data_IF_948427025075
#
_entry.id   IF_948427025075
#
_cell.length_a   1.000
_cell.length_b   1.000
_cell.length_c   1.000
_cell.angle_alpha   90.00
_cell.angle_beta   90.00
_cell.angle_gamma   90.00
#
_symmetry.space_group_name_H-M   'P 1'
#
loop_
_entity.id
_entity.type
_entity.pdbx_description
1 polymer ?
#
# COMPACT_ATOMS: atom_id res chain seq x y z
N UNK A 1 -7.21 -13.97 42.75
CA UNK A 1 -7.26 -13.60 41.46
C UNK A 1 -6.07 -12.67 40.88
N UNK A 2 -6.26 -11.41 41.42
CA UNK A 2 -5.52 -10.00 41.31
C UNK A 2 -4.05 -9.83 41.05
N UNK A 3 -3.24 -11.05 41.56
CA UNK A 3 -1.79 -11.18 41.68
C UNK A 3 -1.47 -11.67 40.10
N UNK A 4 -2.07 -12.62 39.87
CA UNK A 4 -1.87 -13.17 38.35
C UNK A 4 -1.78 -12.43 37.13
N UNK A 5 -3.13 -11.56 37.56
CA UNK A 5 -3.31 -10.36 36.51
C UNK A 5 -1.95 -9.28 36.50
N UNK A 6 -1.67 -8.81 37.56
CA UNK A 6 -0.39 -7.92 37.71
C UNK A 6 1.24 -8.43 37.50
N UNK A 7 1.28 -9.65 37.76
CA UNK A 7 2.61 -10.50 37.02
C UNK A 7 2.40 -10.42 35.74
N UNK A 8 0.68 -10.94 34.79
CA UNK A 8 0.66 -11.33 33.46
C UNK A 8 1.21 -9.56 32.59
N UNK A 9 0.45 -8.98 33.40
CA UNK A 9 1.02 -7.37 33.27
C UNK A 9 2.38 -6.44 33.11
N UNK A 10 2.85 -7.17 34.15
CA UNK A 10 3.97 -6.63 34.05
C UNK A 10 5.19 -7.16 33.19
N UNK A 11 4.81 -8.65 33.19
CA UNK A 11 5.68 -9.12 32.38
C UNK A 11 5.73 -8.94 30.75
N UNK A 12 4.80 -8.60 30.35
CA UNK A 12 3.89 -7.91 29.21
C UNK A 12 4.51 -6.76 29.01
N UNK A 13 4.49 -5.97 30.26
CA UNK A 13 5.01 -4.56 29.71
C UNK A 13 6.39 -4.64 29.98
N UNK A 14 7.29 -5.50 30.72
CA UNK A 14 8.40 -6.03 30.48
C UNK A 14 9.45 -6.10 28.99
N UNK A 15 8.46 -7.23 28.33
CA UNK A 15 8.68 -7.75 26.99
C UNK A 15 8.54 -6.36 25.82
N UNK A 16 7.18 -5.81 26.13
CA UNK A 16 6.86 -4.45 25.06
C UNK A 16 7.81 -3.77 25.16
N UNK A 17 8.22 -3.31 26.56
CA UNK A 17 9.20 -2.45 26.45
C UNK A 17 10.52 -2.32 26.16
N UNK A 18 10.94 -3.52 25.99
CA UNK A 18 12.24 -4.08 25.89
C UNK A 18 12.74 -4.79 24.61
N UNK A 19 11.20 -4.65 23.67
CA UNK A 19 11.35 -5.07 22.32
C UNK A 19 10.90 -3.73 21.45
N UNK A 20 9.94 -2.35 22.13
CA UNK A 20 9.74 -1.20 21.96
C UNK A 20 11.24 -0.39 21.89
N UNK A 21 11.87 -0.58 23.12
CA UNK A 21 13.01 0.96 23.18
C UNK A 21 13.78 0.27 22.14
N UNK A 22 13.77 -1.46 21.94
CA UNK A 22 15.24 -1.66 21.33
C UNK A 22 15.23 -1.26 19.73
N UNK A 23 13.62 -1.04 19.13
CA UNK A 23 12.97 -1.06 17.78
C UNK A 23 13.34 0.99 17.88
N UNK A 24 12.91 1.44 18.85
CA UNK A 24 12.92 2.67 19.11
C UNK A 24 14.08 3.58 18.58
N UNK A 25 15.31 2.96 19.71
CA UNK A 25 16.49 3.23 19.51
C UNK A 25 17.22 3.50 17.94
N UNK A 26 16.17 2.87 17.12
CA UNK A 26 16.79 2.68 15.45
C UNK A 26 16.60 3.59 14.36
N UNK A 27 14.96 3.71 14.50
CA UNK A 27 13.91 4.49 13.97
C UNK A 27 12.52 4.10 14.38
N UNK A 28 11.99 5.60 14.19
CA UNK A 28 10.49 5.54 14.60
C UNK A 28 9.46 5.11 13.85
N UNK A 29 10.17 5.27 12.78
CA UNK A 29 9.38 4.52 11.24
C UNK A 29 9.45 3.04 11.11
N UNK A 30 10.20 2.84 11.51
CA UNK A 30 10.17 0.80 11.66
C UNK A 30 9.21 0.44 12.94
N UNK A 31 9.05 1.16 13.90
CA UNK A 31 8.42 1.22 15.21
C UNK A 31 6.61 0.90 14.83
N UNK A 32 6.62 2.28 14.11
CA UNK A 32 5.01 2.55 13.53
C UNK A 32 5.00 0.96 11.93
N UNK A 33 5.63 0.95 11.44
CA UNK A 33 6.00 -0.19 10.54
C UNK A 33 5.37 -1.11 11.00
N UNK A 34 6.09 -2.05 12.20
CA UNK A 34 5.76 -2.92 13.16
C UNK A 34 4.63 -2.89 13.44
N UNK A 35 4.04 -1.36 14.43
CA UNK A 35 2.63 -1.08 14.68
C UNK A 35 1.40 -1.37 13.48
N UNK A 36 1.55 -1.09 12.25
CA UNK A 36 1.12 -1.50 11.42
C UNK A 36 0.79 -2.71 11.00
N UNK A 37 1.70 -3.71 10.72
CA UNK A 37 1.72 -4.70 10.63
C UNK A 37 0.92 -5.83 11.37
N UNK A 38 1.46 -5.68 12.83
CA UNK A 38 0.57 -6.34 13.80
C UNK A 38 -1.03 -6.00 13.61
N UNK A 39 -1.15 -4.73 13.32
CA UNK A 39 -2.30 -4.11 13.39
C UNK A 39 -3.18 -5.55 11.96
N UNK A 40 -2.14 -5.38 10.64
CA UNK A 40 -2.47 -6.68 9.63
C UNK A 40 -2.67 -8.23 10.05
N UNK A 41 -1.59 -8.31 10.55
CA UNK A 41 -1.95 -9.90 11.45
C UNK A 41 -3.17 -10.13 12.15
N UNK A 42 -3.41 -9.20 13.06
CA UNK A 42 -4.04 -9.23 13.90
C UNK A 42 -5.87 -9.41 12.72
N UNK A 43 -6.03 -8.10 12.27
CA UNK A 43 -7.17 -8.31 11.15
C UNK A 43 -7.41 -9.63 10.67
N UNK A 44 -5.99 -9.95 9.68
CA UNK A 44 -6.01 -11.77 9.08
C UNK A 44 -6.43 -12.64 10.22
N UNK A 45 -6.00 -12.94 11.15
CA UNK A 45 -6.10 -13.87 12.54
C UNK A 45 -7.66 -13.72 12.66
N UNK A 46 -8.22 -12.48 12.67
CA UNK A 46 -9.43 -12.10 13.44
C UNK A 46 -10.58 -12.75 12.26
N UNK A 47 -10.19 -12.34 10.98
CA UNK A 47 -10.97 -12.55 9.55
C UNK A 47 -11.00 -14.01 9.86
N UNK A 48 -9.87 -15.13 9.98
CA UNK A 48 -10.32 -16.53 9.82
C UNK A 48 -11.03 -17.11 11.34
N UNK A 49 -10.54 -16.76 12.13
CA UNK A 49 -10.96 -17.30 13.43
C UNK A 49 -12.05 -16.68 14.04
N UNK A 50 -12.41 -15.57 14.17
CA UNK A 50 -12.95 -14.16 14.72
C UNK A 50 -14.58 -14.36 14.90
N UNK A 51 -15.35 -15.08 13.50
CA UNK A 51 -16.84 -15.22 13.39
C UNK A 51 -17.52 -15.61 14.86
N UNK A 52 -16.80 -16.98 15.24
CA UNK A 52 -17.54 -17.55 16.55
C UNK A 52 -17.65 -16.75 17.97
N UNK A 53 -16.86 -15.68 17.71
CA UNK A 53 -16.34 -14.84 18.79
C UNK A 53 -17.52 -13.83 18.72
N UNK A 54 -17.68 -13.33 17.54
CA UNK A 54 -18.24 -11.96 17.13
C UNK A 54 -19.52 -12.38 17.70
N UNK A 55 -20.21 -13.31 16.99
CA UNK A 55 -21.52 -13.63 17.11
C UNK A 55 -22.34 -14.01 18.32
N UNK A 56 -21.12 -14.14 19.70
CA UNK A 56 -21.38 -13.72 20.96
C UNK A 56 -21.93 -12.75 21.38
N UNK A 57 -21.39 -11.57 20.29
CA UNK A 57 -21.48 -9.95 20.76
C UNK A 57 -23.11 -9.43 20.53
N UNK A 58 -23.77 -9.26 21.68
CA UNK A 58 -25.11 -9.38 21.53
C UNK A 58 -25.79 -7.76 20.43
N UNK A 59 -24.34 -6.88 20.54
CA UNK A 59 -24.49 -5.59 19.92
C UNK A 59 -23.78 -5.05 18.31
N UNK A 60 -23.41 -6.75 17.91
CA UNK A 60 -22.97 -7.03 16.35
C UNK A 60 -23.76 -7.57 15.97
N UNK A 61 -24.76 -8.25 16.51
CA UNK A 61 -26.15 -9.22 15.81
C UNK A 61 -27.40 -8.11 16.04
N UNK A 62 -27.81 -7.81 14.69
CA UNK A 62 -28.93 -6.49 14.59
C UNK A 62 -30.02 -7.89 14.22
N UNK A 63 -29.75 -9.22 13.37
CA UNK A 63 -30.61 -10.50 12.73
C UNK A 63 -30.57 -11.34 12.90
N UNK A 64 -31.48 -12.14 13.13
CA UNK A 64 -31.08 -13.76 12.88
C UNK A 64 -30.69 -14.21 11.68
N UNK A 65 -29.61 -13.60 10.76
CA UNK A 65 -29.55 -14.71 9.46
C UNK A 65 -28.47 -13.97 9.10
N UNK A 66 -27.40 -13.36 9.93
CA UNK A 66 -26.17 -12.91 9.23
C UNK A 66 -25.41 -14.36 8.80
N UNK A 67 -24.31 -14.21 7.67
CA UNK A 67 -23.73 -15.35 7.47
C UNK A 67 -22.39 -15.53 7.64
N UNK A 68 -21.47 -16.23 7.76
CA UNK A 68 -19.95 -16.61 8.53
C UNK A 68 -19.08 -15.20 7.81
N UNK A 69 -19.02 -14.84 6.57
CA UNK A 69 -18.23 -13.67 5.75
C UNK A 69 -18.53 -12.57 6.04
N UNK A 70 -20.09 -12.18 6.63
CA UNK A 70 -20.41 -10.93 7.28
C UNK A 70 -19.43 -10.74 8.26
N UNK A 71 -19.80 -11.36 9.25
CA UNK A 71 -18.98 -11.32 10.45
C UNK A 71 -16.90 -11.36 10.29
N UNK A 72 -16.58 -12.31 9.22
CA UNK A 72 -15.31 -11.96 8.69
C UNK A 72 -14.90 -10.74 8.31
N UNK A 73 -15.67 -9.89 7.66
CA UNK A 73 -15.92 -8.42 7.44
C UNK A 73 -15.51 -7.46 8.26
N UNK A 74 -16.62 -7.81 9.12
CA UNK A 74 -16.85 -7.08 10.45
C UNK A 74 -15.42 -6.93 11.40
N UNK A 75 -15.08 -8.25 11.61
CA UNK A 75 -13.97 -8.22 12.19
C UNK A 75 -12.83 -7.26 11.24
N UNK A 76 -12.74 -7.48 10.42
CA UNK A 76 -11.30 -6.62 9.46
C UNK A 76 -11.58 -5.54 9.45
N UNK A 77 -12.83 -4.94 9.38
CA UNK A 77 -13.23 -3.35 9.50
C UNK A 77 -13.03 -2.97 10.97
N UNK A 78 -13.44 -3.44 11.98
CA UNK A 78 -13.44 -3.09 13.63
C UNK A 78 -11.78 -2.43 13.96
N UNK A 79 -10.92 -3.75 13.50
CA UNK A 79 -9.45 -3.88 13.70
C UNK A 79 -8.97 -2.51 12.92
N UNK A 80 -9.48 -2.45 11.34
CA UNK A 80 -8.64 -1.33 10.43
C UNK A 80 -9.14 -0.20 11.48
N UNK A 81 -10.24 0.25 11.84
CA UNK A 81 -10.85 1.33 12.34
C UNK A 81 -10.20 1.72 13.44
N UNK A 82 -9.83 0.80 13.93
CA UNK A 82 -9.20 1.17 15.51
C UNK A 82 -7.63 1.86 15.21
N UNK A 83 -6.94 1.14 14.28
CA UNK A 83 -5.98 1.50 13.60
C UNK A 83 -5.89 2.55 12.80
N UNK A 84 -6.89 2.97 11.41
CA UNK A 84 -7.39 4.14 10.97
C UNK A 84 -6.98 5.53 11.97
N UNK A 85 -7.53 5.41 13.11
CA UNK A 85 -8.16 6.58 14.04
C UNK A 85 -6.69 6.66 14.74
N UNK A 86 -5.89 5.49 15.26
CA UNK A 86 -4.22 5.89 15.46
C UNK A 86 -3.52 6.64 15.40
N UNK A 87 -3.20 5.95 13.47
CA UNK A 87 -2.77 6.97 13.19
C UNK A 87 -3.50 8.42 12.40
N UNK A 88 -4.52 8.59 12.00
CA UNK A 88 -5.11 9.99 11.88
C UNK A 88 -5.31 10.89 12.82
N UNK A 89 -5.50 10.21 14.62
CA UNK A 89 -4.79 11.37 15.68
C UNK A 89 -3.58 11.67 15.50
N UNK A 90 -2.32 10.65 15.12
CA UNK A 90 -1.17 11.24 15.09
C UNK A 90 -0.59 12.34 14.35
N UNK A 91 -1.51 12.08 12.68
CA UNK A 91 -1.38 12.59 12.06
C UNK A 91 -2.07 14.32 11.77
N UNK A 92 -2.67 14.29 12.56
CA UNK A 92 -3.44 16.01 13.06
C UNK A 92 -2.51 16.23 14.44
N UNK A 93 -1.74 15.68 15.19
CA UNK A 93 -1.22 15.82 15.99
C UNK A 93 0.19 16.61 15.81
N UNK A 94 1.10 16.10 14.84
CA UNK A 94 2.09 16.49 13.89
C UNK A 94 2.04 17.20 12.57
N UNK A 95 0.79 17.86 12.62
CA UNK A 95 0.65 19.30 11.61
C UNK A 95 1.52 20.08 12.13
N UNK A 96 2.65 20.59 11.21
CA UNK A 96 3.15 21.87 11.42
C UNK A 96 4.87 21.96 11.96
N UNK A 97 4.64 20.33 11.87
CA UNK A 97 5.70 20.42 12.79
C UNK A 97 7.25 20.11 11.74
N UNK A 98 8.39 21.56 12.01
CA UNK A 98 9.37 21.73 10.90
C UNK A 98 10.94 21.38 11.47
N UNK A 99 11.17 21.54 12.94
CA UNK A 99 12.42 21.19 13.02
C UNK A 99 12.23 20.31 14.69
N UNK A 100 13.63 19.68 14.43
CA UNK A 100 13.34 18.79 15.61
C UNK A 100 13.44 19.10 17.44
N UNK A 101 13.42 20.70 17.74
CA UNK A 101 13.42 21.30 18.68
C UNK A 101 11.44 20.98 19.42
N UNK A 102 10.71 20.98 18.74
CA UNK A 102 9.35 20.80 18.84
C UNK A 102 9.56 19.55 19.64
N UNK A 103 8.46 20.12 21.03
CA UNK A 103 8.14 18.66 22.30
C UNK A 103 7.61 17.70 21.36
N UNK A 104 6.66 17.76 19.54
CA UNK A 104 5.94 16.54 19.14
C UNK A 104 7.04 15.94 18.19
N UNK A 105 8.56 16.27 18.48
CA UNK A 105 9.19 15.64 17.63
C UNK A 105 9.86 14.31 18.97
N UNK A 106 9.62 14.93 19.95
CA UNK A 106 10.13 13.80 21.05
C UNK A 106 9.07 12.68 21.29
N UNK A 107 7.65 13.18 21.00
CA UNK A 107 6.59 12.08 20.96
C UNK A 107 6.94 11.39 19.93
N UNK A 108 7.34 11.73 18.72
CA UNK A 108 6.89 10.50 17.61
C UNK A 108 8.14 9.63 17.78
N UNK A 109 9.12 10.32 18.03
CA UNK A 109 10.46 9.28 18.66
C UNK A 109 10.23 8.32 20.00
N UNK A 110 9.52 9.27 21.03
CA UNK A 110 9.22 8.29 22.31
C UNK A 110 8.27 7.89 22.76
N UNK A 111 7.72 7.81 23.62
CA UNK A 111 6.59 7.61 24.27
C UNK A 111 5.75 5.94 24.13
N UNK A 112 6.65 5.19 23.34
CA UNK A 112 6.13 3.47 22.67
C UNK A 112 5.06 3.19 23.48
N UNK A 113 5.48 2.71 24.94
CA UNK A 113 4.58 2.37 25.61
C UNK A 113 3.29 2.80 26.00
N UNK A 114 3.22 3.90 26.23
CA UNK A 114 2.14 4.77 25.62
C UNK A 114 1.27 4.47 24.74
N UNK A 115 1.58 4.61 23.63
CA UNK A 115 1.52 4.68 22.43
C UNK A 115 0.63 3.53 22.02
N UNK A 116 1.21 1.94 21.82
CA UNK A 116 0.65 0.86 22.13
C UNK A 116 -0.33 0.71 23.07
N UNK A 117 -0.62 1.50 24.09
CA UNK A 117 -1.71 0.82 25.10
C UNK A 117 -2.91 1.76 24.35
N UNK A 118 -2.60 3.04 23.93
CA UNK A 118 -3.37 4.25 23.10
C UNK A 118 -4.15 3.35 22.11
N UNK A 119 -2.97 2.87 21.33
CA UNK A 119 -3.65 1.82 19.96
C UNK A 119 -4.50 0.75 20.09
N UNK A 120 -3.96 0.32 21.66
CA UNK A 120 -4.94 -1.17 21.64
C UNK A 120 -6.32 -0.91 22.54
N UNK A 121 -5.93 -0.01 23.14
CA UNK A 121 -7.45 0.65 23.44
C UNK A 121 -8.27 1.11 22.47
N UNK A 122 -7.85 1.93 21.00
CA UNK A 122 -8.61 2.49 20.27
C UNK A 122 -9.22 1.06 19.67
N UNK A 123 -8.27 0.22 18.88
CA UNK A 123 -8.74 -1.16 18.31
C UNK A 123 -10.13 -2.03 19.32
N UNK A 124 -9.83 -2.12 20.74
CA UNK A 124 -10.62 -2.75 21.55
C UNK A 124 -11.90 -1.63 21.53
N UNK A 125 -11.51 -0.39 21.30
CA UNK A 125 -12.74 0.48 21.67
C UNK A 125 -14.10 0.10 20.32
N UNK A 126 -13.23 -0.16 19.09
CA UNK A 126 -13.99 -0.01 17.96
C UNK A 126 -14.94 -1.28 17.60
N UNK A 127 -14.68 -2.09 18.46
CA UNK A 127 -15.77 -3.77 19.13
C UNK A 127 -16.91 -3.87 19.68
N UNK A 128 -16.76 -1.93 20.24
CA UNK A 128 -17.99 -1.82 21.01
C UNK A 128 -18.78 -0.68 19.97
N UNK A 129 -18.33 -0.48 18.67
CA UNK A 129 -18.84 0.57 18.17
C UNK A 129 -19.85 -0.01 17.20
N UNK A 130 -21.49 0.56 17.16
CA UNK A 130 -22.44 0.01 16.32
C UNK A 130 -22.27 -0.21 14.60
N UNK A 131 -22.49 -1.22 14.19
CA UNK A 131 -22.70 -2.01 12.30
C UNK A 131 -22.79 -0.67 12.24
N UNK A 132 -24.08 0.77 12.14
CA UNK A 132 -23.95 1.67 11.30
C UNK A 132 -22.92 2.70 11.17
N UNK A 133 -21.88 2.53 11.94
CA UNK A 133 -20.64 3.17 11.93
C UNK A 133 -19.51 2.59 11.13
N UNK A 134 -19.62 1.29 11.39
CA UNK A 134 -18.61 0.43 10.77
C UNK A 134 -19.12 0.21 8.83
N UNK A 135 -20.31 0.20 8.74
CA UNK A 135 -20.79 -0.01 7.71
C UNK A 135 -20.22 1.70 7.04
N UNK A 136 -20.23 2.99 7.43
CA UNK A 136 -19.92 3.89 7.33
C UNK A 136 -18.14 4.14 6.83
N UNK A 137 -17.56 3.41 7.82
CA UNK A 137 -16.52 3.48 7.51
C UNK A 137 -15.70 2.50 6.51
N UNK A 138 -16.40 1.63 6.16
CA UNK A 138 -16.29 0.83 5.09
C UNK A 138 -16.33 1.29 3.70
N UNK A 139 -17.69 2.26 3.42
CA UNK A 139 -17.75 3.32 2.66
C UNK A 139 -16.89 4.17 2.01
N UNK A 140 -15.99 5.00 3.49
CA UNK A 140 -15.01 5.70 3.41
C UNK A 140 -13.93 4.85 2.93
N UNK A 141 -13.71 3.48 3.23
CA UNK A 141 -12.36 3.33 3.35
C UNK A 141 -12.04 3.11 1.60
N UNK A 142 -13.53 2.74 0.94
CA UNK A 142 -12.97 2.49 -0.33
C UNK A 142 -12.37 3.93 -0.80
N UNK A 143 -12.78 4.74 -0.60
CA UNK A 143 -12.42 6.28 -1.43
C UNK A 143 -10.57 6.35 -0.56
N UNK A 144 -10.31 5.74 0.50
CA UNK A 144 -9.24 6.03 1.22
C UNK A 144 -8.21 4.67 0.52
N UNK A 145 -8.80 3.73 0.57
CA UNK A 145 -7.78 2.97 -0.31
C UNK A 145 -7.70 2.82 -1.56
N UNK A 146 -8.53 3.66 -2.70
CA UNK A 146 -8.29 4.72 -4.01
C UNK A 146 -7.30 5.79 -3.81
N UNK A 147 -7.24 6.54 -2.70
CA UNK A 147 -5.62 7.31 -2.70
C UNK A 147 -4.94 6.82 -2.43
N UNK A 148 -4.36 5.89 -1.69
CA UNK A 148 -3.37 5.08 -1.46
C UNK A 148 -3.08 4.39 -2.73
N UNK A 149 -4.11 3.91 -2.91
CA UNK A 149 -3.23 2.92 -4.78
C UNK A 149 -2.96 4.16 -5.29
N UNK A 150 -3.56 4.93 -5.77
CA UNK A 150 -2.65 6.50 -6.29
C UNK A 150 -1.41 6.95 -5.82
N UNK A 151 -0.76 6.95 -4.79
CA UNK A 151 -0.21 7.08 -4.26
C UNK A 151 1.29 5.96 -4.37
N UNK A 152 0.77 4.47 -4.44
CA UNK A 152 1.70 3.35 -4.77
C UNK A 152 2.11 3.54 -6.15
N UNK A 153 0.94 4.36 -6.71
CA UNK A 153 1.16 4.41 -8.10
C UNK A 153 2.50 5.71 -8.46
N UNK A 154 2.23 6.93 -7.77
CA UNK A 154 3.02 7.56 -8.09
C UNK A 154 4.66 7.02 -7.36
N UNK A 155 4.72 6.31 -6.46
CA UNK A 155 5.90 5.85 -6.19
C UNK A 155 6.31 5.13 -7.11
N UNK A 156 5.64 3.96 -7.49
CA UNK A 156 6.12 2.97 -8.44
C UNK A 156 6.60 4.26 -9.42
N UNK A 157 6.05 5.22 -10.31
CA UNK A 157 6.17 5.95 -11.33
C UNK A 157 7.51 6.82 -11.05
N UNK A 158 8.12 6.98 -9.87
CA UNK A 158 8.95 7.98 -9.21
C UNK A 158 10.11 7.10 -9.07
N UNK A 159 10.02 5.34 -8.26
CA UNK A 159 11.07 4.45 -8.56
C UNK A 159 11.38 4.33 -10.17
N UNK A 160 10.96 3.85 -10.80
CA UNK A 160 11.09 3.40 -12.47
C UNK A 160 11.93 4.75 -12.91
N UNK A 161 11.64 6.03 -13.00
CA UNK A 161 12.35 7.37 -13.29
C UNK A 161 14.01 7.28 -12.47
N UNK A 162 14.06 7.09 -11.06
CA UNK A 162 14.96 7.35 -10.09
C UNK A 162 15.83 6.06 -10.54
N UNK A 163 15.25 4.84 -11.23
CA UNK A 163 16.38 3.86 -11.70
C UNK A 163 16.87 4.06 -13.04
N UNK A 164 15.78 4.73 -14.07
CA UNK A 164 16.38 4.90 -15.23
C UNK A 164 17.51 5.77 -15.11
N UNK A 165 17.36 6.86 -14.12
CA UNK A 165 18.98 8.02 -13.81
C UNK A 165 19.74 7.57 -12.78
N UNK A 166 19.54 6.61 -12.37
CA UNK A 166 21.00 6.19 -11.56
C UNK A 166 21.42 5.58 -12.37
N UNK A 167 20.90 4.58 -13.16
CA UNK A 167 21.65 3.73 -14.05
C UNK A 167 21.93 4.12 -15.16
N UNK A 168 21.55 5.91 -15.85
CA UNK A 168 22.16 6.48 -16.64
C UNK A 168 23.37 7.36 -16.04
N UNK A 169 23.27 8.23 -15.18
CA UNK A 169 24.19 8.64 -14.58
C UNK A 169 25.42 7.94 -14.43
N UNK A 170 25.60 6.61 -14.08
CA UNK A 170 26.90 5.98 -14.79
C UNK A 170 27.81 5.96 -15.88
N UNK A 171 27.52 6.34 -16.58
CA UNK A 171 28.13 7.17 -18.08
C UNK A 171 28.89 5.92 -18.42
N UNK A 172 28.42 4.49 -18.20
CA UNK A 172 29.52 3.84 -18.93
C UNK A 172 28.31 3.01 -20.19
N UNK A 173 28.92 2.50 -21.33
CA UNK A 173 28.51 1.41 -22.44
C UNK A 173 27.46 0.11 -21.98
N UNK A 174 28.20 -0.27 -20.70
CA UNK A 174 27.46 -1.64 -19.97
C UNK A 174 26.26 -1.24 -19.65
N UNK A 175 25.92 0.17 -18.85
CA UNK A 175 24.60 0.29 -18.25
C UNK A 175 23.42 0.87 -18.98
N UNK A 176 24.16 1.51 -19.90
CA UNK A 176 23.22 1.26 -21.35
C UNK A 176 22.45 0.16 -21.97
N UNK A 177 23.55 -0.79 -22.04
CA UNK A 177 23.22 -1.64 -23.07
C UNK A 177 22.27 -2.61 -21.90
N UNK A 178 22.61 -2.56 -20.18
CA UNK A 178 22.05 -3.26 -19.29
C UNK A 178 20.55 -2.38 -19.55
N UNK A 179 20.35 -1.31 -19.42
CA UNK A 179 18.82 -0.13 -19.74
C UNK A 179 17.86 -1.24 -20.85
N UNK A 180 18.62 -1.00 -22.43
CA UNK A 180 17.87 -1.61 -23.10
C UNK A 180 17.74 -3.06 -22.81
N UNK A 181 18.45 -4.06 -22.34
CA UNK A 181 18.19 -5.03 -22.36
C UNK A 181 17.08 -5.37 -21.05
N UNK A 182 17.07 -4.64 -20.31
CA UNK A 182 15.68 -5.04 -19.23
C UNK A 182 14.63 -4.44 -20.13
N UNK A 183 14.52 -3.29 -20.92
CA UNK A 183 13.16 -2.35 -21.65
C UNK A 183 13.02 -3.60 -22.58
N UNK A 184 13.38 -3.63 -23.17
CA UNK A 184 13.40 -5.19 -24.30
C UNK A 184 12.73 -6.10 -23.89
N UNK A 185 13.06 -6.79 -22.32
CA UNK A 185 12.72 -8.18 -21.92
C UNK A 185 11.23 -7.77 -20.98
N UNK A 186 11.41 -6.38 -20.58
CA UNK A 186 9.75 -5.93 -20.19
C UNK A 186 8.66 -5.71 -21.34
N UNK A 187 9.19 -5.01 -22.21
CA UNK A 187 8.11 -5.15 -23.32
C UNK A 187 7.75 -6.74 -23.42
N UNK A 188 8.66 -7.70 -23.73
CA UNK A 188 8.11 -8.76 -24.41
C UNK A 188 7.59 -9.29 -23.32
N UNK A 189 7.69 -9.47 -22.34
CA UNK A 189 6.75 -9.65 -20.90
C UNK A 189 5.52 -9.40 -21.09
N UNK A 190 5.26 -8.24 -21.09
CA UNK A 190 3.65 -7.43 -21.00
C UNK A 190 3.05 -8.01 -22.21
N UNK A 191 3.43 -8.08 -23.50
CA UNK A 191 2.64 -8.56 -24.63
C UNK A 191 2.40 -9.99 -24.77
N UNK A 192 3.51 -10.55 -23.86
CA UNK A 192 3.76 -12.37 -23.97
C UNK A 192 2.14 -12.82 -22.95
N UNK A 193 2.61 -11.53 -21.99
CA UNK A 193 1.27 -11.93 -20.72
C UNK A 193 0.32 -11.80 -20.92
N UNK A 194 -0.30 -10.69 -21.98
CA UNK A 194 -1.16 -10.15 -22.78
C UNK A 194 -1.93 -11.11 -23.36
N UNK A 195 -0.79 -11.64 -24.32
CA UNK A 195 -1.33 -12.73 -25.30
C UNK A 195 -1.85 -14.23 -24.36
N UNK A 196 -0.50 -14.71 -23.19
CA UNK A 196 -1.35 -15.52 -22.64
C UNK A 196 -3.04 -15.39 -22.16
N UNK A 197 -3.05 -14.30 -21.85
CA UNK A 197 -4.28 -13.93 -20.67
C UNK A 197 -5.59 -14.12 -21.41
N UNK A 198 -5.53 -14.23 -22.90
CA UNK A 198 -6.57 -14.25 -23.89
C UNK A 198 -6.99 -15.87 -23.53
N UNK A 199 -6.00 -16.70 -23.45
CA UNK A 199 -6.47 -18.05 -23.46
C UNK A 199 -6.52 -18.73 -22.09
N UNK A 200 -6.94 -17.75 -20.78
CA UNK A 200 -7.63 -18.06 -20.29
C UNK A 200 -9.20 -17.05 -19.66
N UNK A 201 -9.21 -16.11 -20.77
CA UNK A 201 -9.67 -14.98 -20.26
C UNK A 201 -11.33 -14.86 -21.32
N UNK A 202 -10.58 -15.59 -22.64
CA UNK A 202 -11.47 -15.42 -23.57
C UNK A 202 -11.97 -17.12 -24.25
N UNK A 203 -12.24 -17.57 -23.24
CA UNK A 203 -12.57 -19.00 -23.79
C UNK A 203 -13.42 -19.20 -24.54
N UNK A 204 -13.25 -20.41 -25.64
CA UNK A 204 -14.22 -20.39 -26.65
C UNK A 204 -15.86 -21.30 -26.66
N UNK A 205 -16.74 -20.13 -27.04
CA UNK A 205 -18.18 -20.82 -26.99
C UNK A 205 -19.01 -19.79 -26.02
N UNK A 206 -18.13 -18.61 -25.29
CA UNK A 206 -18.92 -17.34 -24.55
C UNK A 206 -18.30 -15.97 -25.11
N UNK A 207 -19.02 -15.07 -24.89
CA UNK A 207 -19.01 -13.77 -25.16
C UNK A 207 -18.04 -13.26 -24.00
N UNK A 208 -17.22 -13.22 -24.52
CA UNK A 208 -15.95 -12.33 -23.53
C UNK A 208 -15.53 -11.07 -23.93
N UNK A 209 -16.21 -10.38 -24.76
CA UNK A 209 -16.09 -9.11 -25.05
C UNK A 209 -15.42 -7.96 -23.69
N UNK A 210 -15.75 -8.13 -22.60
CA UNK A 210 -15.15 -7.04 -21.67
C UNK A 210 -14.02 -7.30 -21.31
N UNK A 211 -13.33 -8.57 -21.41
CA UNK A 211 -12.36 -9.37 -20.93
C UNK A 211 -11.17 -8.97 -22.13
N UNK A 212 -11.75 -9.14 -23.43
CA UNK A 212 -11.26 -8.69 -24.58
C UNK A 212 -10.60 -7.41 -24.34
N UNK A 213 -11.66 -6.44 -24.25
CA UNK A 213 -11.20 -4.91 -24.07
C UNK A 213 -10.56 -4.56 -23.37
N UNK A 214 -10.30 -5.14 -22.10
CA UNK A 214 -9.81 -4.94 -21.28
C UNK A 214 -8.80 -5.55 -21.54
N UNK A 215 -7.81 -6.56 -21.63
CA UNK A 215 -6.71 -6.64 -22.83
C UNK A 215 -5.79 -6.17 -24.09
N UNK A 216 -6.92 -5.96 -25.07
CA UNK A 216 -6.63 -5.13 -26.36
C UNK A 216 -6.28 -3.68 -25.52
N UNK A 217 -6.84 -3.10 -24.76
CA UNK A 217 -6.54 -1.71 -24.36
C UNK A 217 -5.44 -1.78 -23.66
N UNK A 218 -5.24 -2.93 -22.75
CA UNK A 218 -3.85 -2.76 -22.34
C UNK A 218 -2.43 -2.81 -23.16
N UNK A 219 -2.65 -3.79 -23.87
CA UNK A 219 -1.86 -3.77 -25.10
C UNK A 219 -1.64 -2.46 -25.78
N UNK A 220 -2.75 -1.82 -26.73
CA UNK A 220 -2.16 0.18 -27.29
C UNK A 220 -1.98 0.72 -26.11
N UNK A 221 -1.98 0.70 -24.50
CA UNK A 221 -1.79 1.00 -23.70
C UNK A 221 -0.03 0.93 -23.69
N UNK A 222 0.09 -0.10 -23.61
CA UNK A 222 1.75 -0.61 -23.85
C UNK A 222 2.68 0.08 -24.81
N UNK A 223 1.92 0.00 -26.29
CA UNK A 223 2.48 0.63 -27.54
C UNK A 223 2.47 1.93 -27.60
N UNK A 224 1.58 2.77 -27.10
CA UNK A 224 1.29 3.99 -26.87
C UNK A 224 2.05 4.88 -26.05
N UNK A 225 2.64 4.55 -24.49
CA UNK A 225 4.05 4.62 -23.98
C UNK A 225 5.15 4.29 -24.66
N UNK A 226 5.10 3.60 -25.31
CA UNK A 226 6.90 3.31 -26.03
C UNK A 226 6.88 4.39 -27.36
N UNK A 227 5.53 4.33 -28.32
CA UNK A 227 5.48 5.71 -28.85
C UNK A 227 6.05 7.05 -28.42
N UNK A 228 5.22 7.35 -27.25
CA UNK A 228 5.26 8.73 -26.50
C UNK A 228 7.03 8.55 -25.56
N UNK A 229 7.69 7.72 -25.02
CA UNK A 229 9.11 7.29 -25.18
C UNK A 229 9.91 8.00 -25.62
N UNK A 230 9.82 7.19 -27.01
CA UNK A 230 11.23 7.51 -28.07
C UNK A 230 10.81 8.40 -29.16
N UNK A 231 9.47 9.49 -28.79
CA UNK A 231 9.89 10.77 -29.33
C UNK A 231 10.16 11.80 -29.12
N UNK A 232 11.14 12.07 -30.03
CA UNK A 232 12.01 13.32 -30.11
C UNK A 232 12.36 14.55 -29.00
N UNK A 233 10.89 14.65 -29.22
CA UNK A 233 10.17 16.44 -28.83
C UNK A 233 10.14 15.91 -26.98
N UNK A 234 9.89 14.03 -26.73
CA UNK A 234 9.89 13.78 -25.50
C UNK A 234 10.71 13.61 -24.41
N UNK A 235 11.88 14.30 -23.70
CA UNK A 235 12.85 13.30 -22.79
C UNK A 235 12.17 12.42 -22.34
N UNK A 236 11.82 11.57 -23.10
CA UNK A 236 11.67 10.45 -22.70
C UNK A 236 12.90 8.84 -22.14
N UNK A 237 12.53 7.98 -21.76
CA UNK A 237 13.41 6.66 -21.55
C UNK A 237 12.44 5.66 -21.69
N UNK A 238 13.15 4.74 -22.19
CA UNK A 238 12.58 3.56 -22.45
C UNK A 238 12.29 2.67 -21.41
N UNK A 239 12.84 2.72 -20.43
CA UNK A 239 13.10 1.63 -19.49
C UNK A 239 11.51 1.68 -18.49
N UNK A 240 11.54 3.16 -17.82
CA UNK A 240 9.95 3.16 -17.43
C UNK A 240 8.82 2.73 -18.09
N UNK A 241 8.99 3.18 -19.56
CA UNK A 241 8.01 3.08 -20.31
C UNK A 241 7.40 1.57 -20.27
N UNK A 242 8.70 0.84 -20.39
CA UNK A 242 8.38 -0.91 -20.23
C UNK A 242 7.95 -1.48 -19.33
N UNK A 243 8.54 -0.89 -18.35
CA UNK A 243 8.13 -1.40 -16.68
C UNK A 243 7.41 -1.11 -16.06
N UNK A 244 6.08 0.30 -16.43
CA UNK A 244 4.86 0.48 -16.29
C UNK A 244 4.12 -0.30 -17.42
N UNK A 245 4.53 -0.59 -18.74
CA UNK A 245 3.71 -1.67 -19.48
C UNK A 245 3.95 -3.06 -19.37
N UNK A 246 4.57 -3.46 -18.36
CA UNK A 246 4.09 -4.68 -18.11
C UNK A 246 3.58 -4.70 -16.37
N UNK A 247 3.53 -3.90 -15.82
CA UNK A 247 3.26 -3.05 -14.98
C UNK A 247 1.17 -3.40 -14.99
N UNK A 248 1.24 -1.98 -15.68
CA UNK A 248 -0.10 -2.46 -16.55
C UNK A 248 -0.72 -3.87 -17.07
N UNK A 249 0.14 -4.85 -17.67
CA UNK A 249 0.16 -6.50 -18.11
C UNK A 249 -0.43 -7.03 -16.56
N UNK A 250 0.15 -6.70 -15.23
CA UNK A 250 0.28 -7.26 -14.09
C UNK A 250 -0.77 -6.90 -14.18
N UNK A 251 -1.35 -5.66 -13.86
CA UNK A 251 -2.59 -5.03 -13.03
C UNK A 251 -3.74 -5.70 -13.85
N UNK A 252 -3.66 -6.20 -14.83
CA UNK A 252 -4.92 -6.43 -15.63
C UNK A 252 -4.95 -7.94 -15.67
N UNK A 253 -3.92 -8.70 -15.58
CA UNK A 253 -4.20 -10.14 -15.10
C UNK A 253 -4.68 -10.17 -13.83
N UNK A 254 -4.13 -9.58 -12.13
CA UNK A 254 -4.82 -9.36 -11.23
C UNK A 254 -6.35 -9.05 -11.39
N UNK A 255 -6.37 -8.20 -12.24
CA UNK A 255 -8.13 -7.43 -12.36
C UNK A 255 -8.68 -8.80 -12.65
N UNK A 256 -8.69 -9.27 -13.88
CA UNK A 256 -9.31 -10.82 -14.86
C UNK A 256 -9.38 -11.69 -13.65
N UNK A 257 -8.17 -12.11 -12.75
CA UNK A 257 -7.95 -13.04 -11.84
C UNK A 257 -9.28 -12.95 -10.54
N UNK A 258 -9.66 -11.84 -10.39
CA UNK A 258 -10.45 -11.46 -9.30
C UNK A 258 -11.76 -11.12 -9.84
N UNK A 259 -12.36 -11.81 -11.52
CA UNK A 259 -13.83 -11.97 -11.60
C UNK A 259 -14.48 -12.84 -10.88
N UNK A 260 -16.11 -12.82 -10.55
CA UNK A 260 -16.69 -13.80 -9.36
C UNK A 260 -16.46 -15.48 -10.45
N UNK A 261 -16.21 -16.33 -9.47
CA UNK A 261 -16.42 -17.64 -9.66
C UNK A 261 -17.63 -18.06 -10.47
N UNK A 262 -18.79 -17.32 -10.55
CA UNK A 262 -20.07 -18.01 -11.55
C UNK A 262 -19.75 -17.35 -13.22
N UNK A 263 -18.62 -16.41 -13.36
CA UNK A 263 -18.39 -15.55 -14.52
C UNK A 263 -17.63 -16.52 -15.24
N UNK A 264 -18.47 -17.30 -16.36
CA UNK A 264 -17.69 -18.32 -17.24
C UNK A 264 -16.59 -17.60 -17.94
N UNK A 265 -15.83 -16.70 -18.14
CA UNK A 265 -15.02 -16.27 -18.77
C UNK A 265 -13.82 -16.14 -18.14
N UNK A 266 -13.99 -16.16 -16.78
CA UNK A 266 -12.64 -16.59 -16.12
C UNK A 266 -12.11 -18.25 -16.02
N UNK A 267 -11.23 -18.26 -16.97
CA UNK A 267 -11.21 -19.71 -16.82
C UNK A 267 -10.05 -20.56 -15.97
N UNK A 268 -9.90 -19.41 -15.57
CA UNK A 268 -8.80 -19.85 -13.63
C UNK A 268 -9.57 -20.62 -12.84
N UNK A 269 -10.75 -20.41 -12.97
CA UNK A 269 -12.01 -20.95 -11.57
C UNK A 269 -12.54 -22.12 -12.00
N UNK A 270 -11.78 -22.61 -13.17
CA UNK A 270 -12.30 -23.84 -13.95
C UNK A 270 -11.16 -24.88 -14.03
N UNK A 271 -10.38 -24.30 -13.78
CA UNK A 271 -8.54 -24.93 -12.80
C UNK A 271 -8.54 -25.27 -11.61
N UNK A 272 -9.02 -26.33 -11.07
CA UNK A 272 -8.77 -26.84 -9.83
C UNK A 272 -7.05 -26.63 -9.20
N UNK A 273 -6.41 -25.65 -9.99
CA UNK A 273 -4.62 -25.43 -9.28
C UNK A 273 -4.68 -24.95 -8.67
N UNK A 274 -5.10 -24.18 -7.65
CA UNK A 274 -4.74 -23.29 -6.88
C UNK A 274 -5.15 -23.95 -5.47
N UNK A 275 -4.02 -24.61 -5.08
CA UNK A 275 -3.97 -25.04 -3.53
C UNK A 275 -4.06 -24.27 -2.60
N UNK A 276 -4.79 -24.97 -1.21
CA UNK A 276 -5.08 -23.83 0.01
C UNK A 276 -3.89 -22.89 0.28
N UNK A 277 -2.34 -23.86 0.10
CA UNK A 277 -1.16 -23.48 -0.04
C UNK A 277 -0.65 -22.04 -0.68
N UNK A 278 -1.10 -22.22 -2.03
CA UNK A 278 -0.84 -21.17 -2.79
C UNK A 278 -1.62 -19.71 -2.75
N UNK A 279 -2.92 -19.97 -2.16
CA UNK A 279 -3.91 -18.87 -1.36
C UNK A 279 -2.97 -18.04 -0.40
N UNK A 280 -2.37 -19.10 0.72
CA UNK A 280 -2.10 -18.47 2.20
C UNK A 280 -0.81 -18.19 2.05
N UNK A 281 0.10 -18.38 0.73
CA UNK A 281 1.40 -18.00 0.17
C UNK A 281 1.11 -16.89 -0.46
N UNK A 282 -0.04 -16.49 -1.44
CA UNK A 282 -0.23 -15.11 -1.66
C UNK A 282 -0.95 -14.25 -1.31
N UNK A 283 -1.88 -14.34 0.06
CA UNK A 283 -1.89 -13.59 1.11
C UNK A 283 -1.03 -13.13 1.66
N UNK A 284 0.26 -13.61 2.23
CA UNK A 284 1.45 -13.61 2.84
C UNK A 284 2.18 -12.51 2.19
N UNK A 285 2.21 -12.60 0.55
CA UNK A 285 3.28 -11.47 -0.40
C UNK A 285 2.09 -10.63 -0.81
N UNK A 286 0.90 -10.78 -0.07
CA UNK A 286 -0.28 -9.39 -0.24
C UNK A 286 0.40 -8.32 0.69
N UNK A 287 0.41 -9.05 2.11
CA UNK A 287 0.42 -8.45 3.42
C UNK A 287 2.07 -7.53 3.13
N UNK A 288 2.92 -8.54 2.87
CA UNK A 288 4.11 -7.91 2.94
C UNK A 288 4.41 -6.83 1.65
N UNK A 289 3.72 -7.27 0.82
CA UNK A 289 4.08 -6.18 -0.38
C UNK A 289 3.13 -4.81 0.66
N UNK A 290 2.22 -4.67 1.19
CA UNK A 290 1.40 -3.80 1.72
C UNK A 290 1.84 -2.74 2.80
N UNK A 291 2.72 -3.78 3.52
CA UNK A 291 3.98 -3.13 4.29
C UNK A 291 4.53 -2.75 3.62
N UNK A 292 5.59 -3.20 2.75
CA UNK A 292 6.76 -2.90 2.35
C UNK A 292 6.30 -0.97 1.33
N UNK A 293 4.99 -1.06 0.84
CA UNK A 293 4.67 -0.19 0.27
C UNK A 293 3.73 1.50 1.07
N UNK A 294 3.52 1.24 2.04
CA UNK A 294 3.18 1.89 3.78
C UNK A 294 4.43 2.03 3.57
N UNK A 295 5.68 1.55 4.08
CA UNK A 295 7.14 1.83 4.67
C UNK A 295 7.17 3.20 3.33
N UNK A 296 7.50 2.71 2.58
CA UNK A 296 8.11 3.23 1.41
C UNK A 296 7.55 4.81 1.06
N UNK A 297 6.19 4.52 1.08
CA UNK A 297 5.36 6.17 0.74
C UNK A 297 5.63 7.26 2.17
N UNK A 298 5.40 6.18 3.66
CA UNK A 298 5.53 7.19 4.09
C UNK A 298 7.13 7.95 4.50
N UNK A 299 8.07 7.32 3.30
CA UNK A 299 9.69 7.46 3.23
C UNK A 299 9.61 8.78 2.43
N UNK A 300 8.94 8.34 1.37
CA UNK A 300 9.53 9.49 -0.10
C UNK A 300 9.27 10.35 0.11
N UNK A 301 10.55 11.45 -0.56
CA UNK A 301 10.80 12.46 -0.25
C UNK A 301 10.06 12.83 -2.06
N UNK A 302 9.74 12.29 -2.77
CA UNK A 302 8.94 12.86 -3.70
C UNK A 302 7.63 13.10 -3.76
N UNK A 303 6.77 13.09 -2.62
CA UNK A 303 5.17 13.04 -2.36
C UNK A 303 5.68 15.04 -1.67
N UNK A 304 6.73 15.25 -1.01
CA UNK A 304 7.00 15.84 -0.28
C UNK A 304 7.75 17.16 -0.56
N UNK A 305 7.34 18.16 -1.90
CA UNK A 305 8.22 18.94 -2.25
C UNK A 305 8.43 20.08 -1.07
N UNK A 306 9.81 20.07 -0.51
CA UNK A 306 10.51 20.57 0.89
C UNK A 306 10.65 21.45 -0.59
N UNK A 307 10.61 23.55 0.30
CA UNK A 307 11.01 24.37 0.15
C UNK A 307 12.51 24.18 -0.19
N UNK A 308 12.57 25.30 -1.69
CA UNK A 308 14.12 25.28 -2.22
C UNK A 308 15.31 26.00 -1.23
N UNK A 309 14.88 25.88 0.16
CA UNK A 309 15.90 26.25 1.47
C UNK A 309 16.85 25.38 1.96
N UNK A 310 16.78 23.70 2.15
CA UNK A 310 17.74 23.02 2.63
C UNK A 310 18.57 22.93 1.18
N UNK A 311 20.22 22.80 1.48
CA UNK A 311 20.87 22.52 0.78
C UNK A 311 20.78 20.57 0.74
N UNK A 312 20.84 20.24 -0.55
CA UNK A 312 20.82 19.16 -1.14
C UNK A 312 21.84 18.33 -0.81
N UNK A 313 21.71 17.83 0.52
CA UNK A 313 23.07 17.05 1.21
C UNK A 313 23.02 15.78 -0.26
N UNK A 314 24.18 16.04 -0.70
CA UNK A 314 24.88 14.90 -1.85
C UNK A 314 24.60 13.40 -1.22
N UNK A 315 23.82 12.73 -1.57
CA UNK A 315 23.84 11.09 -1.30
C UNK A 315 22.71 10.49 -1.69
N UNK A 316 22.25 9.83 -2.60
CA UNK A 316 20.99 9.33 -2.54
C UNK A 316 20.74 7.86 -1.68
N UNK A 317 21.19 8.20 -0.23
CA UNK A 317 20.55 7.06 0.41
C UNK A 317 19.34 7.53 0.92
N UNK A 318 18.51 6.37 0.80
CA UNK A 318 17.40 6.06 1.58
C UNK A 318 17.11 6.80 2.92
N UNK A 319 16.20 7.18 3.16
CA UNK A 319 15.92 7.92 4.27
C UNK A 319 15.81 7.43 5.74
N UNK A 320 15.66 5.86 5.66
CA UNK A 320 15.76 5.19 6.46
C UNK A 320 16.83 4.58 6.36
N UNK A 321 18.02 4.57 5.91
CA UNK A 321 19.44 4.23 6.26
C UNK A 321 20.11 5.75 6.58
N UNK A 322 20.13 6.74 6.58
CA UNK A 322 20.06 8.16 7.26
C UNK A 322 19.80 8.14 8.32
N UNK A 323 18.22 8.13 8.78
CA UNK A 323 17.87 7.76 10.28
C UNK A 323 18.71 6.16 11.38
N UNK A 324 19.06 5.76 10.76
CA UNK A 324 19.80 4.48 11.09
C UNK A 324 20.99 4.77 11.65
N UNK A 325 21.97 5.54 10.46
CA UNK A 325 23.15 6.28 10.63
C UNK A 325 23.37 6.81 11.53
N UNK A 326 22.06 8.33 11.61
CA UNK A 326 21.94 9.20 12.71
C UNK A 326 21.77 8.67 14.29
N UNK A 327 21.11 7.90 14.22
CA UNK A 327 20.87 6.95 15.84
C UNK A 327 22.07 6.14 16.29
N UNK A 328 23.36 6.27 15.77
CA UNK A 328 24.57 6.12 16.03
C UNK A 328 25.76 6.69 16.41
N UNK A 329 25.59 7.94 15.82
CA UNK A 329 26.23 9.04 16.25
C UNK A 329 26.06 9.66 17.75
N UNK A 330 27.01 9.75 18.99
CA UNK A 330 27.09 9.43 19.95
C UNK A 330 26.87 10.94 20.11
N UNK A 331 25.63 11.64 21.37
CA UNK A 331 26.04 12.80 22.50
C UNK A 331 27.39 13.65 22.55
N UNK A 332 27.10 14.65 22.37
CA UNK A 332 28.39 15.39 22.49
C UNK A 332 28.49 17.06 21.80
N UNK A 333 27.31 17.29 20.84
CA UNK A 333 27.79 18.75 19.96
C UNK A 333 26.36 19.09 20.43
N UNK A 334 26.26 21.07 20.50
CA UNK A 334 25.30 21.82 20.79
C UNK A 334 24.23 21.35 20.18
N UNK A 335 23.49 21.13 19.86
CA UNK A 335 21.93 20.91 19.30
C UNK A 335 21.90 22.67 18.51
N UNK A 336 22.40 22.77 16.92
CA UNK A 336 21.86 23.18 16.16
C UNK A 336 20.51 22.76 15.69
N UNK A 337 18.91 23.97 15.46
CA UNK A 337 18.41 23.27 15.01
C UNK A 337 17.86 22.35 13.75
N UNK A 338 18.15 21.01 13.79
CA UNK A 338 18.06 20.34 12.29
C UNK A 338 16.85 20.76 12.20
N UNK A 339 16.02 20.49 10.96
CA UNK A 339 15.01 20.51 10.14
C UNK A 339 14.50 19.10 10.06
N UNK A 340 13.40 18.64 10.05
CA UNK A 340 13.07 17.21 10.40
C UNK A 340 13.28 16.76 8.61
N UNK A 341 13.50 15.42 8.54
CA UNK A 341 13.81 14.85 7.64
C UNK A 341 12.72 14.63 6.97
N UNK A 342 11.35 14.51 6.96
CA UNK A 342 10.17 14.34 6.23
C UNK A 342 8.68 14.71 6.86
N UNK A 343 7.80 14.75 6.83
CA UNK A 343 6.40 15.29 7.09
C UNK A 343 6.22 14.23 8.08
N UNK A 344 6.25 14.43 9.49
CA UNK A 344 5.41 13.39 10.03
C UNK A 344 3.96 13.66 10.20
N UNK A 345 3.31 14.53 9.49
CA UNK A 345 1.94 14.47 9.45
C UNK A 345 1.47 13.34 7.96
N UNK A 346 2.16 13.44 7.12
CA UNK A 346 1.92 13.13 5.92
C UNK A 346 2.40 12.13 5.56
N UNK A 347 3.56 11.38 7.23
CA UNK A 347 3.77 10.15 6.99
C UNK A 347 2.94 8.89 8.07
N UNK A 348 2.05 9.56 9.31
CA UNK A 348 0.82 9.28 10.16
C UNK A 348 -0.28 9.18 8.83
N UNK A 349 -0.39 9.91 8.13
CA UNK A 349 -1.67 9.87 7.11
C UNK A 349 -1.80 8.83 5.87
N UNK A 350 -0.66 8.69 5.33
CA UNK A 350 -0.21 7.46 4.53
C UNK A 350 -0.55 6.22 5.26
N UNK A 351 0.13 5.88 6.56
CA UNK A 351 -0.53 4.83 7.50
C UNK A 351 -2.00 4.70 7.81
N UNK A 352 -2.54 5.63 7.58
CA UNK A 352 -4.17 5.97 7.98
C UNK A 352 -5.00 5.69 6.69
N UNK A 353 -4.24 5.53 5.47
CA UNK A 353 -4.92 5.56 4.25
C UNK A 353 -4.82 3.90 3.94
N UNK A 354 -3.49 3.32 4.25
CA UNK A 354 -3.03 2.31 4.15
C UNK A 354 -3.71 1.02 4.82
N UNK A 355 -4.43 1.78 6.18
CA UNK A 355 -5.44 0.82 7.36
C UNK A 355 -6.91 0.53 6.43
N UNK A 356 -7.07 1.72 5.82
CA UNK A 356 -8.42 1.98 5.07
C UNK A 356 -8.27 0.88 3.70
N UNK A 357 -7.17 1.06 3.08
CA UNK A 357 -6.70 0.14 1.51
C UNK A 357 -6.35 -1.54 2.54
N UNK A 358 -5.48 -1.86 3.64
CA UNK A 358 -5.55 -3.01 4.18
C UNK A 358 -7.27 -3.85 4.80
N UNK A 359 -7.98 -2.95 5.39
CA UNK A 359 -9.27 -3.25 4.97
C UNK A 359 -9.86 -3.89 4.18
N UNK A 360 -10.03 -2.74 2.75
CA UNK A 360 -10.96 -3.33 1.39
C UNK A 360 -10.50 -4.12 1.07
N UNK A 361 -8.39 -4.65 1.27
CA UNK A 361 -8.04 -6.02 0.61
C UNK A 361 -8.58 -7.17 1.06
N UNK A 362 -8.41 -6.92 2.70
CA UNK A 362 -9.15 -8.44 3.54
C UNK A 362 -10.74 -8.60 3.51
N UNK A 363 -11.25 -7.49 3.05
CA UNK A 363 -13.23 -7.57 2.81
C UNK A 363 -13.31 -7.67 1.51
N UNK A 364 -12.24 -8.12 0.22
CA UNK A 364 -13.05 -8.45 -0.87
C UNK A 364 -13.73 -7.16 -1.33
N UNK A 365 -13.39 -6.00 -0.85
CA UNK A 365 -13.37 -4.67 -1.67
C UNK A 365 -15.42 -4.49 -1.46
N UNK A 366 -16.07 -5.69 -0.68
CA UNK A 366 -17.00 -5.56 -0.16
C UNK A 366 -17.56 -4.93 1.37
N UNK A 367 -18.74 -4.78 1.34
CA UNK A 367 -19.32 -3.75 2.78
C UNK A 367 -20.53 -4.83 3.28
N UNK A 368 -21.04 -5.50 2.65
CA UNK A 368 -22.44 -6.52 2.10
C UNK A 368 -21.99 -7.69 1.86
N UNK A 369 -23.17 -8.86 2.74
CA UNK A 369 -22.83 -9.90 2.71
C UNK A 369 -22.84 -10.92 1.16
N UNK A 370 -22.67 -10.16 -0.05
CA UNK A 370 -22.25 -10.82 -1.00
C UNK A 370 -21.18 -12.02 -1.22
N UNK A 371 -21.95 -13.02 -1.25
CA UNK A 371 -20.31 -14.27 -1.19
C UNK A 371 -19.20 -13.63 -1.44
N UNK A 372 -18.17 -13.72 -0.41
CA UNK A 372 -16.92 -13.61 -0.84
C UNK A 372 -16.13 -14.23 0.06
N UNK A 373 -16.01 -15.96 0.05
CA UNK A 373 -15.18 -16.49 0.90
C UNK A 373 -13.58 -16.29 0.15
N UNK A 374 -13.53 -15.75 -0.72
CA UNK A 374 -11.92 -15.22 -1.29
C UNK A 374 -11.78 -13.94 -1.36
N UNK A 375 -10.62 -13.64 -0.28
CA UNK A 375 -10.02 -12.38 -0.68
C UNK A 375 -9.68 -11.44 -2.21
N UNK A 376 -10.06 -10.38 -2.56
CA UNK A 376 -9.84 -9.76 -3.59
C UNK A 376 -10.98 -10.22 -5.06
N UNK A 377 -12.14 -11.17 -4.43
CA UNK A 377 -12.83 -11.60 -5.76
C UNK A 377 -14.14 -11.34 -5.32
N UNK A 378 -14.90 -10.42 -6.80
CA UNK A 378 -15.91 -9.67 -7.26
C UNK A 378 -15.32 -8.78 -7.90
N UNK A 379 -16.46 -8.14 -8.87
CA UNK A 379 -16.69 -7.18 -9.74
C UNK A 379 -16.37 -5.99 -9.28
N UNK A 380 -16.31 -5.08 -7.92
CA UNK A 380 -15.72 -4.10 -7.72
C UNK A 380 -14.16 -4.14 -7.43
N UNK A 381 -13.63 -5.63 -6.96
CA UNK A 381 -12.19 -5.86 -6.72
C UNK A 381 -11.71 -5.87 -8.52
N UNK A 382 -11.99 -6.09 -9.55
CA UNK A 382 -12.09 -5.84 -10.90
C UNK A 382 -11.92 -4.74 -10.98
N UNK A 383 -12.80 -3.89 -11.42
CA UNK A 383 -12.55 -2.73 -11.67
C UNK A 383 -11.95 -1.65 -11.07
N UNK A 384 -11.25 -1.77 -9.71
CA UNK A 384 -10.52 -1.03 -8.96
C UNK A 384 -9.08 -1.53 -9.36
N UNK A 385 -8.71 -2.29 -10.37
CA UNK A 385 -7.82 -3.02 -10.75
C UNK A 385 -7.05 -2.20 -11.98
N UNK A 386 -8.60 -2.17 -13.43
CA UNK A 386 -8.16 -1.77 -13.96
C UNK A 386 -8.55 -0.47 -14.12
N UNK A 387 -9.17 0.44 -12.90
CA UNK A 387 -9.29 2.02 -12.68
C UNK A 387 -7.86 2.06 -12.40
N UNK A 388 -7.08 1.23 -11.51
CA UNK A 388 -5.83 1.71 -10.69
C UNK A 388 -4.83 1.82 -12.41
N UNK A 389 -4.85 0.95 -12.62
CA UNK A 389 -4.05 0.33 -14.16
C UNK A 389 -4.15 1.71 -15.21
N UNK A 390 -5.95 2.00 -15.98
CA UNK A 390 -6.27 3.35 -16.31
C UNK A 390 -5.63 4.63 -15.83
N UNK A 391 -5.26 5.11 -14.17
CA UNK A 391 -5.04 5.95 -13.49
C UNK A 391 -3.52 5.89 -13.96
N UNK A 392 -2.73 4.63 -13.64
CA UNK A 392 -1.48 4.50 -13.96
C UNK A 392 -1.02 5.55 -15.13
N UNK A 393 -1.48 4.98 -16.44
CA UNK A 393 -1.45 4.99 -17.70
C UNK A 393 -1.43 6.58 -17.80
N UNK A 394 -3.09 7.31 -17.24
CA UNK A 394 -2.78 8.42 -17.36
C UNK A 394 -1.94 9.82 -16.46
N UNK A 395 -1.87 9.53 -15.63
CA UNK A 395 -0.50 9.50 -14.96
C UNK A 395 0.96 9.33 -15.66
N UNK A 396 1.49 8.09 -15.69
CA UNK A 396 2.15 8.33 -16.80
C UNK A 396 2.55 9.11 -17.75
N UNK A 397 1.50 8.44 -18.73
CA UNK A 397 1.55 9.51 -20.15
C UNK A 397 1.42 11.55 -19.33
N UNK A 398 0.65 11.61 -18.40
CA UNK A 398 1.20 13.02 -17.95
C UNK A 398 2.60 13.22 -17.37
N UNK A 399 3.03 12.84 -17.00
CA UNK A 399 4.76 13.04 -16.53
C UNK A 399 5.36 13.55 -17.74
N UNK A 400 5.05 12.78 -18.77
CA UNK A 400 6.01 12.90 -20.24
C UNK A 400 5.46 14.11 -20.97
N UNK A 401 4.22 14.46 -21.12
CA UNK A 401 3.61 15.40 -21.42
C UNK A 401 3.21 16.90 -20.80
N UNK A 402 3.64 16.80 -19.56
CA UNK A 402 2.93 17.64 -18.78
C UNK A 402 4.13 18.91 -19.13
N UNK A 403 5.58 18.64 -19.09
CA UNK A 403 6.33 19.51 -19.37
C UNK A 403 6.52 20.64 -20.77
N UNK A 404 5.62 19.60 -21.53
CA UNK A 404 5.79 20.31 -22.89
C UNK A 404 4.69 21.11 -23.01
N UNK A 405 3.11 20.61 -21.89
CA UNK A 405 2.28 21.13 -22.24
C UNK A 405 1.87 23.03 -21.43
N UNK A 406 2.86 22.39 -20.40
CA UNK A 406 3.01 23.83 -19.61
C UNK A 406 5.01 23.82 -19.38
N UNK A 407 5.26 24.82 -20.31
CA UNK A 407 6.58 25.01 -20.03
C UNK A 407 6.92 25.82 -19.00
N UNK A 408 6.28 26.41 -18.50
CA UNK A 408 6.49 27.60 -17.97
C UNK A 408 5.98 27.43 -16.01
N UNK A 409 6.09 25.88 -16.06
CA UNK A 409 5.92 25.43 -14.43
C UNK A 409 6.77 24.54 -14.44
N UNK A 410 7.89 24.74 -12.91
CA UNK A 410 8.54 23.58 -12.75
C UNK A 410 7.66 22.48 -12.35
N UNK A 411 7.94 21.17 -12.90
CA UNK A 411 7.79 20.17 -12.57
C UNK A 411 8.52 19.08 -11.78
N UNK A 412 8.89 19.57 -10.64
CA UNK A 412 9.53 19.12 -9.71
C UNK A 412 9.49 17.88 -9.08
#
# INVERSE_FOLDING_TARGET
MSCCVSCCASLTCGLCSSVASGISQKSARIGYCGLFGASLILSWILREVGAPLLEKLPWIDSSDAQTKEWYQIQAVLRVSLGNCLFFSILALIMIGVKDQNDRRDSWHHGGWTVKMVIWLLLVILSFFLPDVIILAYGFISKFGAGFFLLIQVILLLDFTHTWNDAWVAKDEQKWYIALLAVSITCYIGAYVLSGILFIWFDPSGYDCGLNVFFLIMTMILAFVFAVIALHPQVNGSLLPASVISLYCAYVCYTGLSSEPHDYECNGLNKSRAVSTGTLVLGMLTTVLSVLYSAVRAGSSTALLASPPSSPKSGGNKPLLEAELEEGKSKKGEEKESKPVSYSYSFFHLIFALASMYSAMLLSGWTSTSDSSDLIDVGWTSVWVRIGTEWATAGLYIWTLLAPFLFPDREFA
#
